data_IF_614214205272
#
_entry.id   IF_614214205272
#
_cell.length_a   1.000
_cell.length_b   1.000
_cell.length_c   1.000
_cell.angle_alpha   90.00
_cell.angle_beta   90.00
_cell.angle_gamma   90.00
#
_symmetry.space_group_name_H-M   'P 1'
#
loop_
_entity.id
_entity.type
_entity.pdbx_description
1 polymer ?
#
# COMPACT_ATOMS: atom_id res chain seq x y z
N UNK A 1 -21.72 -9.60 -13.11
CA UNK A 1 -23.27 -7.96 -13.29
C UNK A 1 -23.97 -8.51 -14.36
N UNK A 2 -23.05 -7.73 -15.38
CA UNK A 2 -23.69 -7.27 -16.88
C UNK A 2 -24.28 -8.34 -17.95
N UNK A 3 -23.91 -9.47 -17.23
CA UNK A 3 -24.57 -10.85 -17.73
C UNK A 3 -25.78 -11.41 -17.32
N UNK A 4 -25.65 -11.26 -15.92
CA UNK A 4 -27.03 -11.25 -15.11
C UNK A 4 -28.36 -10.37 -15.61
N UNK A 5 -28.22 -8.90 -15.92
CA UNK A 5 -28.56 -7.96 -16.32
C UNK A 5 -29.01 -8.28 -17.86
N UNK A 6 -28.60 -8.50 -18.46
CA UNK A 6 -29.00 -9.28 -19.85
C UNK A 6 -29.88 -10.32 -20.06
N UNK A 7 -29.02 -11.02 -19.43
CA UNK A 7 -30.20 -12.78 -18.87
C UNK A 7 -31.70 -12.23 -18.18
N UNK A 8 -31.79 -11.17 -18.18
CA UNK A 8 -33.60 -10.79 -17.34
C UNK A 8 -34.01 -9.73 -18.53
N UNK A 9 -33.27 -9.42 -20.17
CA UNK A 9 -33.51 -8.81 -21.00
C UNK A 9 -33.38 -7.30 -20.66
N UNK A 10 -32.66 -7.14 -19.92
CA UNK A 10 -32.08 -5.56 -19.09
C UNK A 10 -30.71 -5.37 -20.10
N UNK A 11 -30.96 -4.02 -20.57
CA UNK A 11 -29.17 -3.61 -21.67
C UNK A 11 -28.47 -3.01 -20.65
N UNK A 12 -27.68 -3.18 -19.68
CA UNK A 12 -26.60 -2.50 -18.81
C UNK A 12 -25.85 -1.21 -20.15
N UNK A 13 -25.62 -0.21 -19.40
CA UNK A 13 -24.63 0.79 -20.13
C UNK A 13 -23.19 0.48 -19.80
N UNK A 14 -22.69 0.48 -20.84
CA UNK A 14 -20.89 0.65 -20.88
C UNK A 14 -20.79 2.01 -20.44
N UNK A 15 -19.44 2.03 -19.80
CA UNK A 15 -18.86 3.13 -19.68
C UNK A 15 -18.80 4.09 -21.04
N UNK A 16 -18.34 3.51 -22.38
CA UNK A 16 -17.67 3.76 -23.21
C UNK A 16 -18.99 4.55 -24.17
N UNK A 17 -20.50 4.11 -23.68
CA UNK A 17 -21.48 4.69 -24.01
C UNK A 17 -21.93 6.08 -23.59
N UNK A 18 -21.70 5.69 -22.31
CA UNK A 18 -21.74 7.32 -21.13
C UNK A 18 -20.84 8.18 -21.49
N UNK A 19 -19.51 7.92 -21.65
CA UNK A 19 -18.89 9.05 -22.40
C UNK A 19 -18.85 9.45 -23.61
N UNK A 20 -19.64 8.74 -24.71
CA UNK A 20 -20.00 9.25 -25.65
C UNK A 20 -21.50 10.61 -25.72
N UNK A 21 -22.39 9.73 -24.76
CA UNK A 21 -23.23 10.70 -24.63
C UNK A 21 -23.02 11.93 -23.99
N UNK A 22 -21.69 12.17 -23.45
CA UNK A 22 -21.40 13.57 -23.41
C UNK A 22 -21.20 14.76 -24.32
N UNK A 23 -20.84 13.58 -25.77
CA UNK A 23 -20.46 14.67 -26.75
C UNK A 23 -18.64 15.08 -26.78
N UNK A 24 -18.27 15.04 -25.71
CA UNK A 24 -16.82 15.06 -25.79
C UNK A 24 -15.78 14.26 -25.79
N UNK A 25 -14.58 14.24 -26.53
CA UNK A 25 -13.27 13.48 -26.34
C UNK A 25 -12.57 12.58 -24.96
N UNK A 26 -12.93 14.31 -24.42
CA UNK A 26 -12.23 13.48 -22.73
C UNK A 26 -12.92 14.73 -21.57
N UNK A 27 -14.10 13.90 -21.75
CA UNK A 27 -15.01 15.22 -20.49
C UNK A 27 -14.48 14.99 -19.34
N UNK A 28 -14.91 15.90 -18.43
CA UNK A 28 -14.84 15.75 -17.22
C UNK A 28 -15.50 14.27 -16.35
N UNK A 29 -15.46 13.45 -15.42
CA UNK A 29 -16.38 12.19 -14.42
C UNK A 29 -17.41 12.74 -14.53
N UNK A 30 -17.63 13.85 -13.76
CA UNK A 30 -19.36 14.24 -13.66
C UNK A 30 -20.27 14.52 -14.27
N UNK A 31 -19.45 14.67 -15.65
CA UNK A 31 -20.59 14.80 -17.12
C UNK A 31 -20.81 13.44 -17.37
N UNK A 32 -19.90 12.54 -17.56
CA UNK A 32 -20.00 11.44 -17.68
C UNK A 32 -21.01 10.38 -16.63
N UNK A 33 -21.07 10.42 -15.54
CA UNK A 33 -21.73 10.49 -14.72
C UNK A 33 -23.24 10.88 -14.70
N UNK A 34 -23.30 12.76 -14.53
CA UNK A 34 -24.55 12.52 -15.24
C UNK A 34 -25.64 12.66 -16.62
N UNK A 35 -24.68 12.45 -17.76
CA UNK A 35 -25.37 12.05 -19.18
C UNK A 35 -25.65 10.75 -18.74
N UNK A 36 -24.92 9.70 -17.94
CA UNK A 36 -25.34 8.26 -17.69
C UNK A 36 -26.73 7.78 -16.77
N UNK A 37 -26.86 9.25 -15.88
CA UNK A 37 -28.03 9.36 -14.62
C UNK A 37 -29.34 9.79 -15.57
N UNK A 38 -28.83 10.44 -16.72
CA UNK A 38 -30.18 10.95 -17.33
C UNK A 38 -30.27 9.73 -18.16
N UNK A 39 -29.70 9.20 -18.81
CA UNK A 39 -30.69 8.22 -20.01
C UNK A 39 -30.53 6.74 -19.16
N UNK A 40 -29.96 6.31 -18.07
CA UNK A 40 -30.12 4.93 -17.33
C UNK A 40 -31.63 4.69 -16.85
N UNK A 41 -32.39 4.13 -16.88
CA UNK A 41 -34.15 3.42 -16.50
C UNK A 41 -33.85 3.22 -15.06
N UNK A 42 -33.01 2.51 -14.44
CA UNK A 42 -32.28 2.44 -13.20
C UNK A 42 -30.83 2.43 -13.28
N UNK A 43 -30.30 2.50 -11.52
CA UNK A 43 -28.62 2.74 -11.33
C UNK A 43 -28.70 1.93 -10.58
N UNK A 44 -27.71 0.81 -10.62
CA UNK A 44 -27.34 -0.12 -9.32
C UNK A 44 -26.12 0.22 -9.05
N UNK A 45 -26.06 0.16 -8.04
CA UNK A 45 -24.97 0.37 -7.25
C UNK A 45 -24.15 -0.43 -6.45
N UNK A 46 -23.37 -1.48 -7.02
CA UNK A 46 -22.13 -2.91 -6.49
C UNK A 46 -21.67 -2.28 -5.35
N UNK A 47 -21.88 -2.58 -4.21
CA UNK A 47 -20.76 -2.57 -3.13
C UNK A 47 -20.31 -3.85 -2.52
N UNK A 48 -19.21 -4.14 -2.91
CA UNK A 48 -18.31 -4.92 -2.69
C UNK A 48 -16.89 -4.66 -1.69
N UNK A 49 -16.52 -5.68 -0.84
CA UNK A 49 -15.68 -5.32 0.41
C UNK A 49 -14.33 -5.30 -0.09
N UNK A 50 -13.84 -4.07 -1.02
CA UNK A 50 -12.96 -3.50 -1.75
C UNK A 50 -11.84 -3.55 -1.38
N UNK A 51 -11.78 -2.48 -0.15
CA UNK A 51 -11.15 -1.97 1.15
C UNK A 51 -11.43 -1.86 2.19
N UNK A 52 -10.09 -2.41 3.12
CA UNK A 52 -10.02 -2.17 4.43
C UNK A 52 -10.34 -1.18 5.53
N UNK A 53 -11.35 -0.28 5.97
CA UNK A 53 -11.41 1.07 6.79
C UNK A 53 -12.01 0.47 8.30
N UNK A 54 -11.67 1.86 9.22
CA UNK A 54 -11.98 1.21 10.38
C UNK A 54 -11.88 3.21 10.97
N UNK A 55 -12.60 3.65 11.92
CA UNK A 55 -12.47 4.46 12.79
C UNK A 55 -10.92 5.44 13.69
N UNK A 56 -10.62 6.07 13.66
CA UNK A 56 -9.32 6.45 14.55
C UNK A 56 -9.89 6.38 16.07
N UNK A 57 -9.20 5.46 16.39
CA UNK A 57 -9.66 5.04 18.18
C UNK A 57 -9.94 6.12 18.76
N UNK A 58 -9.79 7.70 18.58
CA UNK A 58 -9.90 8.41 19.63
C UNK A 58 -11.33 9.08 19.08
N UNK A 59 -11.87 8.88 17.84
CA UNK A 59 -13.02 9.15 17.89
C UNK A 59 -14.38 8.32 17.89
N UNK A 60 -13.60 6.95 18.48
CA UNK A 60 -14.55 5.91 18.90
C UNK A 60 -15.23 6.20 19.88
N UNK A 61 -16.27 5.35 20.47
CA UNK A 61 -16.90 5.01 21.52
C UNK A 61 -16.73 4.29 23.16
N UNK A 62 -15.23 3.82 22.54
CA UNK A 62 -14.45 3.19 23.86
C UNK A 62 -14.16 1.60 23.13
N UNK A 63 -13.02 0.86 23.77
CA UNK A 63 -12.48 -0.54 23.44
C UNK A 63 -13.47 -1.36 22.74
N UNK A 64 -14.89 -0.95 22.93
CA UNK A 64 -15.74 -2.44 22.47
C UNK A 64 -16.12 -2.04 20.95
N UNK A 65 -15.88 -0.67 20.62
CA UNK A 65 -16.49 -0.13 19.29
C UNK A 65 -16.03 -0.80 18.35
N UNK A 66 -17.13 -1.27 17.61
CA UNK A 66 -17.02 -1.80 16.24
C UNK A 66 -16.32 -1.36 15.03
N UNK A 67 -16.55 0.12 15.08
CA UNK A 67 -16.36 0.96 14.07
C UNK A 67 -14.59 1.22 14.43
N UNK A 68 -14.06 1.22 15.34
CA UNK A 68 -12.89 1.25 15.56
C UNK A 68 -11.61 0.13 15.19
N UNK A 69 -12.75 -1.15 14.70
CA UNK A 69 -12.25 -2.30 13.96
C UNK A 69 -11.90 -2.30 12.45
N UNK A 70 -11.41 -2.80 11.83
CA UNK A 70 -10.75 -3.19 10.52
C UNK A 70 -11.77 -3.96 9.99
N UNK A 71 -12.70 -3.23 8.91
CA UNK A 71 -13.86 -3.71 8.37
C UNK A 71 -13.74 -3.44 7.03
N UNK A 72 -14.22 -4.52 6.36
CA UNK A 72 -14.19 -4.25 4.87
C UNK A 72 -15.43 -3.30 4.37
N UNK A 73 -15.19 -2.39 3.28
CA UNK A 73 -15.88 -1.84 2.52
C UNK A 73 -15.93 -1.37 1.09
N UNK A 74 -16.82 -0.88 0.02
CA UNK A 74 -16.93 -0.59 -0.80
C UNK A 74 -15.68 0.83 -0.90
N UNK A 75 -15.19 0.61 -2.17
CA UNK A 75 -13.84 2.02 -2.57
C UNK A 75 -14.94 3.50 -2.20
N UNK A 76 -13.95 3.92 -1.75
CA UNK A 76 -14.34 5.90 -1.76
C UNK A 76 -15.22 6.38 -2.71
N UNK A 77 -14.88 5.86 -4.64
CA UNK A 77 -15.37 6.33 -5.66
C UNK A 77 -16.88 5.91 -5.70
N UNK A 78 -16.69 4.36 -5.60
CA UNK A 78 -18.29 4.04 -5.57
C UNK A 78 -19.02 4.58 -4.30
N UNK A 79 -18.50 4.72 -2.98
CA UNK A 79 -19.47 5.38 -2.44
C UNK A 79 -19.75 6.91 -2.71
N UNK A 80 -18.94 7.41 -3.04
CA UNK A 80 -19.58 8.83 -3.67
C UNK A 80 -20.23 8.85 -4.70
N UNK A 81 -20.05 8.29 -5.68
CA UNK A 81 -21.18 7.96 -6.66
C UNK A 81 -22.57 7.15 -6.39
N UNK A 82 -22.58 6.52 -5.41
CA UNK A 82 -23.70 5.90 -4.90
C UNK A 82 -24.02 7.37 -4.17
N UNK A 83 -23.40 8.16 -3.47
CA UNK A 83 -24.43 9.69 -2.84
C UNK A 83 -24.63 10.51 -3.77
N UNK A 84 -23.93 10.27 -5.41
CA UNK A 84 -24.94 11.08 -6.36
C UNK A 84 -25.91 10.95 -6.65
N UNK A 85 -25.95 9.11 -7.13
CA UNK A 85 -26.80 8.81 -7.85
C UNK A 85 -28.64 9.03 -6.90
N UNK A 86 -28.13 8.68 -5.50
CA UNK A 86 -29.41 8.58 -4.40
C UNK A 86 -29.56 10.43 -4.33
N UNK A 87 -28.80 11.04 -4.25
CA UNK A 87 -29.00 12.59 -4.27
C UNK A 87 -29.83 13.16 -5.37
N UNK A 88 -29.89 12.49 -6.77
CA UNK A 88 -30.00 12.75 -8.27
C UNK A 88 -31.80 11.86 -8.19
N UNK A 89 -31.68 11.14 -8.14
CA UNK A 89 -32.67 10.16 -7.86
C UNK A 89 -32.76 8.66 -6.81
N UNK A 90 -33.32 8.98 -5.78
CA UNK A 90 -33.41 7.57 -5.06
C UNK A 90 -34.27 6.48 -5.23
N UNK A 91 -35.35 6.95 -6.16
CA UNK A 91 -36.68 5.79 -6.77
C UNK A 91 -36.01 4.68 -7.55
N UNK A 92 -35.66 5.04 -7.95
CA UNK A 92 -34.48 4.13 -9.07
C UNK A 92 -32.80 4.18 -9.12
N UNK A 93 -32.42 4.44 -7.75
CA UNK A 93 -31.28 3.59 -7.56
C UNK A 93 -31.12 2.45 -6.42
N UNK A 94 -30.86 1.46 -7.02
CA UNK A 94 -30.67 -0.23 -5.93
C UNK A 94 -29.63 0.09 -5.57
N UNK A 95 -29.45 -0.24 -4.40
CA UNK A 95 -28.00 -0.64 -3.69
C UNK A 95 -28.10 -2.11 -3.56
N UNK A 96 -26.92 -2.50 -4.09
CA UNK A 96 -26.49 -4.15 -3.91
C UNK A 96 -25.10 -4.21 -3.51
N UNK A 97 -25.24 -5.19 -2.85
CA UNK A 97 -24.32 -5.97 -2.13
C UNK A 97 -23.78 -7.16 -2.08
N UNK A 98 -22.34 -7.22 -2.38
CA UNK A 98 -21.73 -8.45 -2.87
C UNK A 98 -20.71 -9.23 -1.80
N UNK A 99 -20.82 -9.69 -0.87
CA UNK A 99 -19.60 -9.93 0.71
C UNK A 99 -20.47 -9.23 1.36
N UNK A 100 -19.59 -9.39 2.68
CA UNK A 100 -19.83 -8.38 3.85
C UNK A 100 -19.22 -7.33 3.69
N UNK A 101 -20.10 -6.15 3.61
CA UNK A 101 -19.39 -4.81 3.96
C UNK A 101 -19.56 -3.94 5.15
N UNK A 102 -18.68 -3.61 5.27
CA UNK A 102 -19.10 -2.98 6.57
C UNK A 102 -20.36 -1.68 6.70
N UNK A 103 -21.04 -1.83 7.60
CA UNK A 103 -22.36 -0.90 7.62
C UNK A 103 -22.31 0.65 7.29
N UNK A 104 -22.66 1.15 6.29
CA UNK A 104 -22.64 2.30 5.91
C UNK A 104 -23.98 3.46 7.03
N UNK A 105 -23.79 3.90 7.84
CA UNK A 105 -24.69 4.48 8.98
C UNK A 105 -25.10 5.84 8.16
N UNK A 106 -25.16 6.18 7.11
CA UNK A 106 -25.77 7.30 6.17
C UNK A 106 -26.74 6.47 5.31
N UNK A 107 -26.62 5.39 5.01
CA UNK A 107 -27.57 4.60 4.21
C UNK A 107 -28.83 3.43 5.02
N UNK A 108 -28.47 4.05 6.30
CA UNK A 108 -29.04 3.03 6.84
C UNK A 108 -30.64 2.53 7.12
N UNK A 109 -30.95 3.92 6.42
CA UNK A 109 -32.28 4.45 6.26
C UNK A 109 -33.04 3.68 5.06
N UNK A 110 -32.24 3.26 4.21
CA UNK A 110 -32.23 2.44 3.10
C UNK A 110 -32.47 1.19 2.61
N UNK A 111 -33.08 0.28 2.17
CA UNK A 111 -32.83 -1.13 2.02
C UNK A 111 -31.48 -1.40 0.90
N UNK A 112 -30.73 -2.16 1.10
CA UNK A 112 -29.52 -3.13 0.53
C UNK A 112 -30.36 -4.31 -0.23
N UNK A 113 -29.95 -4.86 -1.37
CA UNK A 113 -30.03 -6.40 -1.70
C UNK A 113 -28.61 -7.09 -1.23
N UNK A 114 -28.68 -7.93 -0.27
CA UNK A 114 -27.83 -9.12 -0.32
C UNK A 114 -27.67 -9.80 -1.10
N UNK A 115 -27.11 -9.50 -2.41
CA UNK A 115 -26.80 -10.86 -3.76
C UNK A 115 -25.97 -12.06 -3.30
N UNK A 116 -26.55 -12.96 -3.89
CA UNK A 116 -25.32 -14.14 -3.69
C UNK A 116 -25.66 -14.94 -5.29
N UNK A 117 -25.10 -16.30 -4.78
CA UNK A 117 -25.43 -17.35 -6.05
C UNK A 117 -26.96 -17.71 -5.93
N UNK A 118 -27.70 -17.43 -4.90
CA UNK A 118 -29.16 -17.84 -4.94
C UNK A 118 -30.02 -17.43 -5.95
N UNK A 119 -30.69 -17.79 -6.30
CA UNK A 119 -32.00 -18.02 -6.99
C UNK A 119 -33.00 -16.68 -6.47
N UNK A 120 -33.08 -16.86 -4.89
CA UNK A 120 -34.21 -16.09 -4.28
C UNK A 120 -33.56 -14.73 -4.38
N UNK A 121 -32.09 -14.57 -4.16
CA UNK A 121 -31.53 -13.27 -4.08
C UNK A 121 -31.55 -12.38 -5.06
N UNK A 122 -31.41 -13.47 -6.52
CA UNK A 122 -31.41 -12.71 -8.01
C UNK A 122 -32.34 -12.41 -8.20
N UNK A 123 -33.75 -12.77 -7.68
CA UNK A 123 -34.72 -12.55 -8.07
C UNK A 123 -35.49 -11.59 -7.27
N UNK A 124 -34.93 -11.20 -5.93
CA UNK A 124 -35.19 -9.98 -5.25
C UNK A 124 -34.53 -8.60 -5.89
N UNK A 125 -33.37 -8.66 -6.96
CA UNK A 125 -32.81 -7.94 -7.50
C UNK A 125 -33.61 -7.39 -8.58
N UNK A 126 -34.10 -8.68 -9.43
CA UNK A 126 -34.90 -8.56 -10.87
C UNK A 126 -36.28 -7.70 -10.28
N UNK A 127 -37.29 -8.05 -9.12
CA UNK A 127 -38.31 -7.60 -8.88
C UNK A 127 -38.17 -5.73 -8.54
N UNK A 128 -36.77 -5.45 -8.14
CA UNK A 128 -36.16 -3.97 -7.58
C UNK A 128 -35.98 -3.62 -8.54
N UNK A 129 -35.39 -3.56 -9.83
CA UNK A 129 -35.00 -3.38 -10.99
C UNK A 129 -36.53 -2.98 -11.78
N UNK A 130 -37.50 -3.81 -11.47
CA UNK A 130 -38.94 -4.04 -12.12
C UNK A 130 -39.74 -2.52 -11.29
N UNK A 131 -39.69 -2.80 -10.55
CA UNK A 131 -40.02 -1.44 -9.01
C UNK A 131 -38.97 -0.15 -9.91
N UNK A 132 -38.07 -0.18 -9.82
CA UNK A 132 -37.33 0.84 -10.39
C UNK A 132 -37.66 1.43 -12.52
N UNK A 133 -38.54 0.77 -12.90
CA UNK A 133 -39.04 0.80 -14.19
C UNK A 133 -38.46 0.04 -14.86
N UNK A 134 -37.62 -1.05 -14.93
CA UNK A 134 -36.85 -1.66 -15.97
C UNK A 134 -38.11 -2.87 -16.53
N UNK A 135 -37.74 -3.16 -17.44
CA UNK A 135 -38.17 -4.08 -18.61
C UNK A 135 -38.11 -5.41 -18.32
N UNK A 136 -38.23 -5.84 -17.29
CA UNK A 136 -37.43 -7.49 -16.47
C UNK A 136 -38.03 -8.45 -16.98
N UNK A 137 -37.41 -9.44 -18.24
CA UNK A 137 -38.17 -10.62 -18.00
C UNK A 137 -37.27 -11.84 -17.09
N UNK A 138 -38.17 -12.83 -16.79
CA UNK A 138 -38.02 -13.85 -15.99
C UNK A 138 -38.44 -14.88 -16.42
N UNK A 139 -38.46 -14.95 -17.66
CA UNK A 139 -39.07 -16.61 -18.37
C UNK A 139 -37.61 -16.97 -18.92
N UNK A 140 -37.80 -18.35 -18.60
CA UNK A 140 -36.70 -19.56 -18.73
C UNK A 140 -35.91 -19.29 -17.18
N UNK A 141 -34.79 -20.31 -17.40
CA UNK A 141 -34.38 -20.28 -15.95
C UNK A 141 -32.81 -19.99 -16.13
N UNK A 142 -32.10 -19.78 -17.71
CA UNK A 142 -30.69 -19.41 -17.40
C UNK A 142 -30.10 -18.35 -16.22
N UNK A 143 -31.24 -17.19 -16.22
CA UNK A 143 -30.57 -15.66 -15.39
C UNK A 143 -30.34 -16.53 -13.77
N UNK A 144 -30.83 -17.90 -13.38
CA UNK A 144 -30.78 -18.06 -12.33
C UNK A 144 -29.38 -18.68 -11.66
N UNK A 145 -28.27 -18.68 -12.64
CA UNK A 145 -26.84 -19.08 -12.27
C UNK A 145 -26.10 -18.41 -13.41
N UNK A 146 -26.97 -17.13 -14.49
CA UNK A 146 -25.78 -16.78 -15.20
C UNK A 146 -25.03 -15.47 -14.26
N UNK A 147 -23.38 -15.09 -14.36
CA UNK A 147 -22.62 -14.44 -13.48
C UNK A 147 -22.26 -15.31 -12.26
N UNK A 148 -21.46 -14.67 -11.65
CA UNK A 148 -20.77 -15.03 -10.18
C UNK A 148 -21.29 -14.07 -9.21
N UNK A 149 -21.54 -14.10 -7.99
CA UNK A 149 -22.44 -12.99 -6.62
C UNK A 149 -21.56 -14.39 -5.84
N UNK A 150 -20.45 -15.31 -5.59
CA UNK A 150 -19.69 -15.77 -4.75
C UNK A 150 -19.23 -14.81 -3.51
N UNK A 151 -18.98 -14.67 -2.25
CA UNK A 151 -18.80 -13.25 -1.97
C UNK A 151 -17.17 -13.59 -1.99
N UNK A 152 -16.43 -12.52 -2.37
CA UNK A 152 -14.83 -12.81 -2.07
C UNK A 152 -14.61 -12.87 -0.39
N UNK A 153 -13.08 -13.69 -0.75
CA UNK A 153 -13.06 -13.78 0.64
C UNK A 153 -12.37 -12.64 0.98
N UNK A 154 -12.62 -12.91 2.64
CA UNK A 154 -12.64 -11.60 3.97
C UNK A 154 -11.23 -11.31 3.21
N UNK A 155 -11.30 -9.94 3.54
CA UNK A 155 -9.90 -9.53 3.89
C UNK A 155 -8.79 -10.28 4.45
N UNK A 156 -7.46 -10.02 4.14
CA UNK A 156 -5.96 -9.97 4.94
C UNK A 156 -5.38 -11.30 4.35
N UNK A 157 -6.16 -12.10 3.31
CA UNK A 157 -5.40 -13.26 2.90
C UNK A 157 -5.45 -14.87 4.13
N UNK A 158 -5.98 -14.70 4.95
CA UNK A 158 -5.65 -15.24 6.36
C UNK A 158 -5.14 -14.62 7.33
N UNK A 159 -4.47 -13.55 7.11
CA UNK A 159 -3.56 -13.07 8.43
C UNK A 159 -4.85 -12.01 9.12
N UNK A 160 -4.39 -12.25 9.95
CA UNK A 160 -5.31 -10.63 11.07
C UNK A 160 -5.09 -9.18 10.78
N UNK A 161 -6.30 -8.57 9.70
CA UNK A 161 -6.22 -7.40 10.05
C UNK A 161 -6.08 -6.40 11.10
N UNK A 162 -4.33 -6.50 11.03
CA UNK A 162 -3.46 -5.51 12.05
C UNK A 162 -3.78 -3.78 11.51
N UNK A 163 -4.05 -3.37 12.62
CA UNK A 163 -3.48 -1.91 12.61
C UNK A 163 -2.12 -1.94 12.09
N UNK A 164 -1.50 -1.53 11.51
CA UNK A 164 -0.41 -0.60 11.31
C UNK A 164 -0.29 0.59 12.49
N UNK A 165 -0.08 0.10 13.93
CA UNK A 165 0.84 1.18 14.09
C UNK A 165 1.71 1.79 13.38
N UNK A 166 1.53 3.25 13.41
CA UNK A 166 2.55 3.76 12.68
C UNK A 166 3.93 3.47 13.90
N UNK A 167 4.63 2.93 12.85
CA UNK A 167 6.24 2.56 13.62
C UNK A 167 6.34 3.97 14.60
N UNK A 168 6.48 4.12 15.75
CA UNK A 168 7.04 4.93 16.70
C UNK A 168 8.36 4.48 15.96
N UNK A 169 9.09 5.95 15.41
CA UNK A 169 10.18 5.92 14.75
C UNK A 169 10.79 5.48 15.74
N UNK A 170 11.86 4.61 16.08
CA UNK A 170 12.42 4.59 17.68
C UNK A 170 13.01 5.43 17.27
N UNK A 171 13.31 6.71 18.20
CA UNK A 171 14.32 7.78 18.11
C UNK A 171 15.75 7.47 17.03
N UNK A 172 15.75 8.20 16.44
CA UNK A 172 17.38 7.47 15.65
C UNK A 172 18.22 7.30 16.96
N UNK A 173 18.66 6.10 16.66
CA UNK A 173 19.91 6.40 17.78
C UNK A 173 21.12 7.52 17.62
N UNK A 174 21.59 7.72 18.69
CA UNK A 174 22.79 9.41 18.97
C UNK A 174 23.45 9.10 17.60
N UNK A 175 24.16 8.00 17.45
CA UNK A 175 24.89 7.37 16.41
C UNK A 175 24.26 6.49 15.90
N UNK A 176 24.58 5.73 14.67
CA UNK A 176 24.14 5.18 14.23
C UNK A 176 24.88 5.03 12.83
N UNK A 177 26.23 3.82 12.43
CA UNK A 177 26.98 4.07 11.16
C UNK A 177 26.54 3.22 10.29
N UNK A 178 26.67 3.55 9.19
CA UNK A 178 26.47 2.39 7.88
C UNK A 178 27.57 2.85 6.89
N UNK A 179 27.78 1.71 5.97
CA UNK A 179 29.59 1.61 5.26
C UNK A 179 28.93 1.19 4.18
N UNK A 180 29.46 1.86 2.84
CA UNK A 180 29.31 1.37 1.44
C UNK A 180 30.83 1.37 0.97
N UNK A 181 30.75 0.33 0.51
CA UNK A 181 32.29 0.04 -0.47
C UNK A 181 32.47 0.47 -1.78
N UNK A 182 33.29 0.86 -2.40
CA UNK A 182 33.39 1.27 -3.77
C UNK A 182 34.46 0.79 -4.42
N UNK A 183 34.07 -0.16 -5.23
CA UNK A 183 35.55 -0.67 -6.02
C UNK A 183 35.39 0.47 -7.40
N UNK A 184 36.98 1.00 -7.70
CA UNK A 184 36.79 2.08 -8.71
C UNK A 184 37.87 1.32 -9.79
N UNK A 185 38.36 0.31 -9.77
CA UNK A 185 38.81 -1.16 -10.64
C UNK A 185 40.44 -0.67 -11.07
N UNK A 186 41.00 -1.68 -11.17
CA UNK A 186 42.27 -1.79 -11.01
C UNK A 186 43.80 -0.87 -11.34
N UNK A 187 43.49 0.24 -10.98
CA UNK A 187 44.43 1.30 -11.82
C UNK A 187 43.99 2.43 -10.54
N UNK A 188 42.98 2.29 -10.03
CA UNK A 188 42.57 3.37 -8.86
C UNK A 188 42.32 2.91 -7.35
N UNK A 189 41.97 3.37 -6.65
CA UNK A 189 42.68 3.01 -4.93
C UNK A 189 40.80 3.35 -4.87
N UNK A 190 40.50 1.97 -4.08
CA UNK A 190 38.99 2.14 -3.85
C UNK A 190 38.24 3.04 -2.46
N UNK A 191 37.12 3.14 -2.27
CA UNK A 191 36.67 3.55 -1.46
C UNK A 191 36.13 3.34 -0.66
N UNK A 192 35.90 3.66 0.90
CA UNK A 192 34.81 3.38 1.97
C UNK A 192 34.24 4.55 2.13
N UNK A 193 33.13 4.34 1.97
CA UNK A 193 31.84 5.71 3.08
C UNK A 193 31.82 4.88 4.16
N UNK A 194 31.84 6.08 5.04
CA UNK A 194 31.57 5.83 6.33
C UNK A 194 30.53 7.24 6.76
N UNK A 195 28.78 6.28 7.00
CA UNK A 195 28.40 7.06 6.97
C UNK A 195 27.40 6.84 8.15
N UNK A 196 26.93 8.43 8.89
CA UNK A 196 26.38 8.32 10.31
C UNK A 196 24.63 8.58 9.93
N UNK A 197 23.83 8.00 9.51
CA UNK A 197 22.38 7.64 9.75
C UNK A 197 21.75 8.29 11.32
N UNK A 198 22.58 8.02 12.11
CA UNK A 198 22.28 8.68 13.88
C UNK A 198 21.64 10.21 13.61
N UNK A 199 21.21 10.61 14.83
CA UNK A 199 20.93 12.40 15.17
C UNK A 199 21.94 13.20 15.41
N UNK A 200 22.66 12.94 16.11
CA UNK A 200 24.03 13.52 16.35
C UNK A 200 25.52 13.63 15.91
N UNK A 201 26.12 14.29 15.77
CA UNK A 201 27.59 14.04 15.16
C UNK A 201 28.43 13.15 15.80
N UNK A 202 28.98 12.08 15.18
CA UNK A 202 30.18 11.83 15.86
C UNK A 202 31.57 11.79 15.71
N UNK A 203 32.44 12.15 16.92
CA UNK A 203 33.42 12.50 17.14
C UNK A 203 34.60 11.90 16.72
N UNK A 204 36.05 11.57 16.50
CA UNK A 204 36.73 10.42 16.34
C UNK A 204 37.02 9.08 16.04
N UNK A 205 36.39 9.18 15.14
CA UNK A 205 35.83 7.79 14.89
C UNK A 205 36.78 7.14 14.06
N UNK A 206 36.95 5.78 14.78
CA UNK A 206 37.78 4.80 14.03
C UNK A 206 37.33 3.42 13.33
N UNK A 207 37.89 2.81 12.62
CA UNK A 207 37.75 1.70 12.55
C UNK A 207 38.76 0.85 12.02
N UNK A 208 37.77 -0.48 12.80
CA UNK A 208 38.94 -1.93 12.73
C UNK A 208 38.04 -3.13 12.06
N UNK A 209 39.32 -3.64 11.39
CA UNK A 209 38.80 -4.73 10.68
C UNK A 209 39.41 -6.37 11.05
N UNK A 210 38.78 -7.38 10.67
CA UNK A 210 39.24 -8.12 11.32
C UNK A 210 40.54 -8.72 9.88
N UNK A 211 41.27 -9.43 10.52
CA UNK A 211 42.85 -9.87 10.32
C UNK A 211 42.82 -10.31 8.50
N UNK A 212 41.47 -11.12 8.24
CA UNK A 212 41.40 -11.52 7.10
C UNK A 212 40.50 -11.01 6.24
N UNK A 213 40.27 -9.48 6.49
CA UNK A 213 39.52 -8.66 5.40
C UNK A 213 39.73 -8.31 4.47
N UNK A 214 39.10 -8.25 3.19
CA UNK A 214 39.66 -8.25 1.86
C UNK A 214 39.86 -6.71 1.35
N UNK A 215 39.68 -5.57 2.51
CA UNK A 215 40.47 -4.27 2.62
C UNK A 215 41.72 -4.14 3.88
N UNK A 216 42.62 -3.48 3.75
CA UNK A 216 43.68 -2.59 4.23
C UNK A 216 43.11 -1.48 4.84
N UNK A 217 43.11 -0.92 6.01
CA UNK A 217 42.77 0.16 5.82
C UNK A 217 43.96 1.53 7.23
N UNK A 218 44.93 0.47 7.41
CA UNK A 218 46.25 0.98 7.62
C UNK A 218 47.28 2.14 6.65
N UNK A 219 46.59 1.68 5.04
CA UNK A 219 46.90 2.38 4.16
C UNK A 219 46.55 4.41 3.72
N UNK A 220 46.06 4.57 4.53
CA UNK A 220 45.02 5.27 4.66
C UNK A 220 44.66 6.87 4.93
N UNK A 221 46.02 6.88 5.85
CA UNK A 221 46.90 8.27 6.35
C UNK A 221 45.96 8.64 7.10
N UNK A 222 45.31 8.74 7.30
CA UNK A 222 43.86 8.53 9.10
C UNK A 222 43.58 7.68 9.69
N UNK A 223 44.33 8.03 10.86
CA UNK A 223 43.89 6.82 11.70
C UNK A 223 42.67 6.89 12.62
N UNK A 224 41.99 8.63 12.65
CA UNK A 224 41.10 8.44 12.96
C UNK A 224 40.02 9.57 11.94
N UNK A 225 38.76 9.42 11.60
CA UNK A 225 38.05 10.70 10.94
C UNK A 225 37.41 11.68 12.41
N UNK A 226 38.15 12.50 12.32
CA UNK A 226 37.76 13.82 12.81
C UNK A 226 35.86 13.88 13.43
N UNK A 227 35.53 13.89 12.37
CA UNK A 227 34.05 13.67 12.50
C UNK A 227 33.10 13.59 11.52
N UNK A 228 31.64 13.04 11.68
CA UNK A 228 30.93 12.43 10.55
C UNK A 228 29.67 12.99 11.14
N UNK A 229 28.96 13.91 10.35
CA UNK A 229 27.56 14.75 11.28
C UNK A 229 26.44 13.54 10.85
N UNK A 230 25.63 13.32 11.85
CA UNK A 230 24.57 13.06 11.47
C UNK A 230 23.87 13.07 10.35
N UNK A 231 22.23 12.60 10.38
CA UNK A 231 21.32 12.90 9.49
C UNK A 231 21.58 12.27 7.88
N UNK A 232 22.37 11.28 7.51
CA UNK A 232 22.72 10.65 6.91
C UNK A 232 24.28 11.43 6.42
N UNK A 233 24.63 12.18 6.84
CA UNK A 233 25.74 12.39 6.02
C UNK A 233 27.00 11.67 6.40
N UNK A 234 28.03 11.44 5.30
CA UNK A 234 28.84 10.61 5.38
C UNK A 234 30.77 11.31 4.99
N UNK A 235 31.76 10.54 5.27
CA UNK A 235 33.13 11.00 5.12
C UNK A 235 33.42 9.73 4.02
N UNK A 236 33.95 9.57 3.13
CA UNK A 236 34.97 8.80 2.02
C UNK A 236 36.63 8.50 2.36
N UNK A 237 36.92 7.38 2.64
CA UNK A 237 38.33 7.14 3.15
C UNK A 237 38.78 6.77 1.56
N UNK A 238 39.92 6.44 1.33
CA UNK A 238 40.38 5.69 0.40
C UNK A 238 40.53 4.44 1.48
N UNK A 239 40.35 2.91 0.78
CA UNK A 239 41.09 1.76 1.51
C UNK A 239 41.64 0.63 -0.02
N UNK A 240 42.54 -0.06 0.45
CA UNK A 240 43.30 -0.65 -0.61
C UNK A 240 42.87 -1.95 -0.36
N UNK A 241 42.66 -2.81 -1.42
CA UNK A 241 42.40 -4.12 -1.46
C UNK A 241 43.54 -5.24 -1.15
N UNK A 242 43.93 -5.95 -0.62
CA UNK A 242 44.58 -7.24 -0.68
C UNK A 242 44.46 -8.05 -1.56
N UNK A 243 43.84 -7.55 -2.80
CA UNK A 243 43.45 -8.44 -4.35
C UNK A 243 44.44 -7.25 -5.16
N UNK A 244 44.89 -6.01 -4.69
CA UNK A 244 46.41 -5.21 -5.32
C UNK A 244 47.49 -5.63 -4.84
N UNK A 245 47.45 -5.71 -3.44
CA UNK A 245 48.82 -6.00 -3.09
C UNK A 245 49.57 -7.76 -3.03
N UNK A 246 49.35 -8.86 -2.72
CA UNK A 246 48.61 -9.99 -2.35
C UNK A 246 48.49 -11.08 -2.92
N UNK A 247 47.63 -10.88 -4.37
CA UNK A 247 47.46 -11.73 -5.39
C UNK A 247 45.92 -12.80 -4.60
N UNK A 248 45.69 -12.35 -3.56
CA UNK A 248 44.23 -12.02 -2.81
C UNK A 248 43.62 -13.71 -2.31
N UNK A 249 44.68 -14.70 -2.55
CA UNK A 249 44.06 -15.48 -2.10
C UNK A 249 44.06 -16.31 -0.97
N UNK A 250 42.41 -16.13 0.08
CA UNK A 250 42.51 -16.54 0.80
C UNK A 250 41.84 -15.02 1.81
N UNK A 251 41.53 -14.01 1.92
CA UNK A 251 40.81 -13.02 2.41
C UNK A 251 39.10 -12.90 2.61
N UNK A 252 38.27 -12.62 3.34
CA UNK A 252 37.20 -12.48 2.87
C UNK A 252 36.42 -11.33 2.45
N UNK A 253 35.43 -11.48 1.57
CA UNK A 253 34.91 -10.05 1.03
C UNK A 253 33.34 -9.69 1.38
N UNK A 254 33.41 -10.29 3.22
CA UNK A 254 32.16 -9.93 3.51
C UNK A 254 32.64 -10.28 4.93
N UNK A 255 32.44 -9.12 5.85
CA UNK A 255 33.08 -8.80 7.19
C UNK A 255 32.41 -8.14 8.21
N UNK A 256 32.00 -7.91 9.15
CA UNK A 256 31.75 -6.76 10.00
C UNK A 256 32.72 -6.12 10.74
N UNK A 257 32.89 -4.31 10.18
CA UNK A 257 33.61 -3.39 10.87
C UNK A 257 33.34 -2.86 12.00
N UNK A 258 34.21 -2.54 13.08
CA UNK A 258 34.18 -2.56 14.40
C UNK A 258 34.08 -0.56 14.41
N UNK A 259 33.12 0.01 14.25
CA UNK A 259 33.20 1.30 14.22
C UNK A 259 33.22 1.91 15.96
N UNK A 260 34.72 2.48 16.29
CA UNK A 260 34.15 3.29 17.83
C UNK A 260 34.02 5.18 17.75
N UNK A 261 33.44 5.88 18.14
CA UNK A 261 33.40 6.69 17.86
C UNK A 261 32.93 7.90 19.24
N UNK A 262 33.33 9.08 19.41
CA UNK A 262 32.49 9.51 20.92
C UNK A 262 31.00 10.46 20.08
N UNK A 263 30.10 10.71 21.09
CA UNK A 263 29.32 11.80 21.10
C UNK A 263 28.79 12.68 21.06
N UNK A 264 28.36 13.88 20.71
CA UNK A 264 28.41 15.50 21.14
C UNK A 264 28.32 15.23 22.21
N UNK A 265 27.83 14.46 23.66
CA UNK A 265 28.14 14.29 24.97
C UNK A 265 29.30 14.21 25.33
N UNK A 266 30.16 13.42 24.51
CA UNK A 266 31.62 12.77 24.91
C UNK A 266 31.48 11.79 24.91
N UNK A 267 30.10 10.54 24.76
CA UNK A 267 30.15 9.45 25.63
C UNK A 267 31.07 8.84 24.42
N UNK A 268 31.48 7.28 24.80
CA UNK A 268 31.94 7.05 23.61
C UNK A 268 30.88 5.51 23.47
N UNK A 269 30.86 5.76 22.04
CA UNK A 269 29.89 4.96 21.04
C UNK A 269 30.85 3.65 20.43
N UNK A 270 30.37 2.24 20.36
CA UNK A 270 31.39 1.32 19.72
C UNK A 270 29.67 0.35 18.78
N UNK A 271 29.94 0.05 17.31
CA UNK A 271 29.08 -0.54 16.58
C UNK A 271 29.80 -1.11 15.40
N UNK A 272 29.81 -2.43 15.26
CA UNK A 272 29.76 -3.37 14.35
C UNK A 272 28.85 -3.26 12.86
N UNK A 273 29.74 -2.93 12.03
CA UNK A 273 28.68 -3.03 10.95
C UNK A 273 28.76 -3.53 9.77
N UNK A 274 28.45 -4.45 9.25
CA UNK A 274 28.66 -5.57 8.16
C UNK A 274 28.94 -5.09 7.11
N UNK A 275 29.78 -5.58 6.55
CA UNK A 275 30.10 -4.70 5.05
C UNK A 275 30.44 -5.88 3.68
N UNK A 276 30.01 -6.04 2.86
CA UNK A 276 30.15 -6.74 1.73
C UNK A 276 30.51 -6.04 0.65
N UNK A 277 31.78 -6.78 0.15
CA UNK A 277 32.64 -5.71 -1.01
C UNK A 277 31.97 -6.09 -2.21
N UNK A 278 31.23 -7.81 -2.37
CA UNK A 278 30.28 -7.87 -3.45
C UNK A 278 29.25 -6.66 -4.37
N UNK A 279 28.77 -6.50 -3.14
CA UNK A 279 27.09 -5.61 -3.25
C UNK A 279 26.04 -6.00 -3.10
#
# INVERSE_FOLDING_TARGET
MFDFLRSINLSPMEWTTAVELTGEGSPYIGQVLDAAFTHATAIVVLMTPDEVAYLQPRYGHGEGDVEIQPAAQARPNVLFEAGMALGRDAKRTVLVEVGQVRPFSDVAGRHSIRLSNSSASRQALAIRLKTAGCDVDLTGTDWHTTGDFTAPPPPGDGLALGRRLPSAAPARKPIDFDLKYFNKGGNRIDKLQVINRGTETAYDVTLTVPEKAGIDLRSTGLPVIPKVPGGGRSVTIDVMTSRMVFGGAGMDDAFDVTITARTDGGEQHTQDVFLDMNG
#
